data_IF_222492052257
#
_entry.id   IF_222492052257
#
_cell.length_a   1.000
_cell.length_b   1.000
_cell.length_c   1.000
_cell.angle_alpha   90.00
_cell.angle_beta   90.00
_cell.angle_gamma   90.00
#
_symmetry.space_group_name_H-M   'P 1'
#
loop_
_entity.id
_entity.type
_entity.pdbx_description
1 polymer ?
#
# COMPACT_ATOMS: atom_id res chain seq x y z
N UNK A 1 8.45 -7.59 9.71
CA UNK A 1 7.66 -8.18 8.33
C UNK A 1 8.95 -6.79 7.33
N UNK A 2 9.27 -8.07 6.34
CA UNK A 2 9.79 -7.85 5.71
C UNK A 2 9.07 -7.05 4.18
N UNK A 3 9.59 -6.15 3.24
CA UNK A 3 9.02 -5.69 2.06
C UNK A 3 10.47 -6.22 0.72
N UNK A 4 9.55 -7.12 -0.14
CA UNK A 4 10.24 -7.67 -1.07
C UNK A 4 11.04 -6.36 -1.92
N UNK A 5 12.24 -7.09 -1.97
CA UNK A 5 13.59 -6.11 -2.23
C UNK A 5 14.02 -6.24 -3.93
N UNK A 6 12.79 -7.63 -4.41
CA UNK A 6 12.61 -7.68 -6.12
C UNK A 6 11.25 -7.81 -6.59
N UNK A 7 10.91 -7.59 -7.89
CA UNK A 7 9.64 -7.29 -8.14
C UNK A 7 8.92 -6.02 -7.65
N UNK A 8 7.67 -5.86 -7.86
CA UNK A 8 6.58 -5.08 -7.81
C UNK A 8 5.51 -5.46 -6.36
N UNK A 9 5.86 -4.56 -5.97
CA UNK A 9 4.97 -4.76 -4.47
C UNK A 9 3.90 -3.38 -4.88
N UNK A 10 2.58 -3.39 -3.94
CA UNK A 10 1.61 -2.14 -3.66
C UNK A 10 1.35 -2.90 -2.04
N UNK A 11 2.20 -1.42 -1.53
CA UNK A 11 2.06 -1.06 -0.13
C UNK A 11 0.35 -0.53 0.13
N UNK A 12 0.02 -0.82 1.17
CA UNK A 12 -0.92 0.47 1.73
C UNK A 12 -0.81 0.40 3.52
N UNK A 13 -0.32 1.61 3.01
CA UNK A 13 0.09 1.68 4.87
C UNK A 13 -1.20 1.81 5.51
N UNK A 14 -1.47 1.53 6.66
CA UNK A 14 -2.90 1.76 7.59
C UNK A 14 -2.39 2.04 8.97
N UNK A 15 -3.55 1.78 9.68
CA UNK A 15 -3.43 1.62 11.26
C UNK A 15 -5.20 1.02 11.61
N UNK A 16 -4.92 0.50 13.01
CA UNK A 16 -6.78 -0.04 12.92
C UNK A 16 -7.14 0.85 13.45
N UNK A 17 -7.01 2.11 14.23
CA UNK A 17 -7.82 3.15 14.07
C UNK A 17 -8.38 4.07 12.59
N UNK A 18 -8.13 3.73 12.00
CA UNK A 18 -8.34 4.67 10.31
C UNK A 18 -9.38 4.02 10.13
N UNK A 19 -10.59 4.62 10.28
CA UNK A 19 -11.73 4.16 9.61
C UNK A 19 -11.39 4.08 7.85
N UNK A 20 -11.10 5.14 6.99
CA UNK A 20 -10.93 4.94 5.23
C UNK A 20 -9.99 4.10 5.15
N UNK A 21 -8.92 3.51 5.83
CA UNK A 21 -8.16 2.58 6.00
C UNK A 21 -9.05 1.05 5.38
N UNK A 22 -9.98 0.84 6.44
CA UNK A 22 -10.69 0.06 7.05
C UNK A 22 -11.50 -0.23 5.75
N UNK A 23 -12.31 0.86 5.58
CA UNK A 23 -13.22 0.72 4.21
C UNK A 23 -12.47 0.54 3.31
N UNK A 24 -11.23 0.96 2.91
CA UNK A 24 -10.53 -0.25 1.62
C UNK A 24 -10.65 -1.35 1.66
N UNK A 25 -10.51 -2.37 2.24
CA UNK A 25 -10.40 -3.63 2.41
C UNK A 25 -11.40 -4.26 1.30
N UNK A 26 -12.77 -3.89 0.64
CA UNK A 26 -13.08 -5.03 -0.13
C UNK A 26 -12.69 -4.58 -1.73
N UNK A 27 -12.19 -3.50 -1.67
CA UNK A 27 -11.10 -2.70 -2.95
C UNK A 27 -9.49 -3.49 -2.78
N UNK A 28 -9.37 -3.54 -2.28
CA UNK A 28 -7.60 -3.89 -1.76
C UNK A 28 -7.77 -5.21 -2.64
N UNK A 29 -9.62 -5.98 -1.94
CA UNK A 29 -9.40 -7.83 -2.01
C UNK A 29 -9.66 -7.88 -3.45
N UNK A 30 -10.07 -7.30 -3.99
CA UNK A 30 -10.66 -7.11 -5.23
C UNK A 30 -9.31 -6.77 -6.07
N UNK A 31 -8.30 -5.98 -5.51
CA UNK A 31 -7.06 -5.35 -6.34
C UNK A 31 -6.63 -6.83 -6.49
N UNK A 32 -6.33 -7.40 -4.78
CA UNK A 32 -5.42 -8.74 -5.44
C UNK A 32 -5.87 -9.86 -5.91
N UNK A 33 -7.82 -10.06 -6.35
CA UNK A 33 -8.11 -11.07 -7.08
C UNK A 33 -7.60 -10.80 -8.36
N UNK A 34 -7.93 -9.13 -8.40
CA UNK A 34 -7.05 -9.56 -9.88
C UNK A 34 -5.77 -8.60 -10.48
N UNK A 35 -4.94 -8.36 -10.37
CA UNK A 35 -3.91 -8.11 -10.01
C UNK A 35 -2.77 -9.60 -10.18
N UNK A 36 -1.24 -9.54 -10.50
CA UNK A 36 -0.97 -10.45 -9.88
C UNK A 36 0.33 -10.29 -9.25
N UNK A 37 0.58 -8.55 -9.40
CA UNK A 37 1.19 -7.59 -8.18
C UNK A 37 1.27 -8.01 -6.87
N UNK A 38 1.91 -7.90 -6.16
CA UNK A 38 2.40 -8.48 -4.49
C UNK A 38 1.42 -7.49 -3.81
N UNK A 39 0.65 -7.65 -2.92
CA UNK A 39 0.44 -6.56 -1.98
C UNK A 39 0.76 -6.98 -0.26
N UNK A 40 1.09 -5.63 0.13
CA UNK A 40 1.52 -5.81 1.65
C UNK A 40 0.79 -4.41 2.10
N UNK A 41 -0.38 -4.90 3.64
CA UNK A 41 0.03 -3.65 4.74
C UNK A 41 0.57 -3.67 5.36
N UNK A 42 0.98 -2.26 5.50
CA UNK A 42 1.83 -1.87 6.32
C UNK A 42 0.85 -0.67 7.97
N UNK A 43 0.95 -1.49 8.77
CA UNK A 43 0.59 -0.92 10.04
C UNK A 43 1.64 -0.02 10.64
N UNK A 44 0.83 1.35 10.47
CA UNK A 44 2.09 2.18 10.57
C UNK A 44 2.57 2.46 12.33
N UNK A 45 1.60 2.03 13.00
CA UNK A 45 1.64 2.06 14.32
C UNK A 45 2.91 0.34 14.98
N UNK A 46 3.04 -0.22 14.10
CA UNK A 46 3.25 -1.79 14.08
C UNK A 46 4.37 -1.73 14.01
N UNK A 47 4.89 -1.00 12.91
CA UNK A 47 5.68 -1.39 11.75
C UNK A 47 6.17 0.32 11.49
N UNK A 48 6.69 1.07 12.57
CA UNK A 48 7.09 2.28 12.68
C UNK A 48 8.60 2.83 11.81
N UNK A 49 9.19 1.81 11.97
CA UNK A 49 10.71 2.14 11.09
C UNK A 49 10.44 1.86 9.44
N UNK A 50 9.42 1.26 9.39
CA UNK A 50 9.16 1.13 7.79
C UNK A 50 7.85 2.86 7.25
N UNK A 51 7.14 2.40 8.21
CA UNK A 51 6.35 4.09 8.02
C UNK A 51 7.54 4.80 8.21
N UNK A 52 8.48 5.43 8.70
CA UNK A 52 9.64 6.35 8.63
C UNK A 52 10.75 6.35 7.67
N UNK A 53 10.66 4.55 7.23
CA UNK A 53 11.23 4.98 6.29
C UNK A 53 11.40 5.64 4.75
N UNK A 54 9.64 4.94 4.60
CA UNK A 54 9.10 6.07 3.54
C UNK A 54 8.50 7.39 3.85
N UNK A 55 8.74 7.63 5.04
CA UNK A 55 8.12 8.90 5.08
C UNK A 55 6.67 9.36 5.13
N UNK A 56 5.80 8.35 5.34
CA UNK A 56 4.36 8.17 5.43
C UNK A 56 3.88 9.55 6.63
N UNK A 57 3.27 10.06 6.27
CA UNK A 57 2.24 11.08 7.17
C UNK A 57 0.44 11.16 6.93
N UNK A 58 0.07 10.59 6.05
CA UNK A 58 -1.33 10.04 6.52
C UNK A 58 -1.49 8.98 5.34
N UNK A 59 -2.91 8.37 5.82
CA UNK A 59 -3.08 7.25 5.92
C UNK A 59 -4.46 7.65 5.19
N UNK A 60 -4.96 6.50 4.57
CA UNK A 60 -4.06 5.46 3.62
C UNK A 60 -3.28 6.47 3.41
N UNK A 61 -2.10 5.28 2.60
CA UNK A 61 -0.99 5.49 1.94
C UNK A 61 -0.41 4.38 1.19
N UNK A 62 -0.34 4.85 -0.40
CA UNK A 62 -0.36 3.54 -1.16
C UNK A 62 0.76 3.88 -1.58
N UNK A 63 1.52 2.92 -1.79
CA UNK A 63 3.13 3.00 -2.38
C UNK A 63 3.76 1.83 -3.61
N UNK A 64 3.80 2.31 -4.69
CA UNK A 64 4.51 0.89 -5.60
C UNK A 64 6.08 1.05 -5.18
N UNK A 65 6.22 -0.39 -4.98
CA UNK A 65 7.73 -0.59 -4.61
C UNK A 65 7.88 -1.83 -5.85
N UNK A 66 9.40 -1.33 -6.50
CA UNK A 66 9.73 -2.23 -7.58
C UNK A 66 11.55 -2.07 -7.36
N UNK A 67 11.68 -3.30 -7.30
CA UNK A 67 13.29 -3.82 -6.91
C UNK A 67 14.00 -2.36 -5.73
N UNK A 68 13.13 -2.64 -4.94
CA UNK A 68 13.27 -1.86 -3.69
C UNK A 68 13.54 -0.41 -3.75
N UNK A 69 12.81 0.15 -4.98
CA UNK A 69 12.35 1.38 -4.70
C UNK A 69 11.67 1.76 -5.19
N UNK A 70 10.64 3.48 -4.34
CA UNK A 70 9.53 4.03 -4.23
C UNK A 70 9.17 4.49 -6.34
N UNK A 71 8.13 3.52 -6.83
CA UNK A 71 7.98 4.69 -7.81
C UNK A 71 7.25 5.31 -7.99
N UNK A 72 5.94 5.49 -7.06
CA UNK A 72 4.80 6.40 -7.09
C UNK A 72 4.05 6.01 -5.90
N UNK A 73 3.71 7.25 -4.97
CA UNK A 73 2.61 6.87 -4.36
C UNK A 73 1.55 7.89 -4.45
N UNK A 74 0.24 7.71 -3.30
CA UNK A 74 -1.28 7.71 -3.73
C UNK A 74 -1.15 8.10 -2.23
N UNK A 75 -1.89 9.32 -1.90
CA UNK A 75 -2.56 9.10 -0.22
C UNK A 75 -3.90 9.42 -0.52
N UNK A 76 -4.66 8.87 0.88
CA UNK A 76 -5.97 8.70 0.45
C UNK A 76 -6.78 7.52 0.11
N UNK A 77 -7.74 7.58 -0.05
CA UNK A 77 -8.76 6.04 -0.47
C UNK A 77 -8.37 6.43 -2.41
N UNK A 78 -8.45 5.16 -2.78
CA UNK A 78 -8.34 5.02 -3.94
C UNK A 78 -9.67 3.96 -4.49
N UNK A 79 -9.90 4.14 -5.78
CA UNK A 79 -10.74 3.04 -6.41
C UNK A 79 -9.85 1.62 -6.85
N UNK A 80 -10.78 0.96 -7.01
CA UNK A 80 -9.42 -0.45 -7.70
C UNK A 80 -8.99 -0.03 -8.96
N UNK A 81 -9.97 0.76 -10.28
CA UNK A 81 -9.23 1.91 -11.05
C UNK A 81 -8.15 2.23 -10.95
N UNK A 82 -8.04 3.01 -10.09
CA UNK A 82 -6.96 3.80 -9.41
C UNK A 82 -5.83 2.72 -8.97
N UNK A 83 -5.68 1.67 -8.09
CA UNK A 83 -4.37 1.34 -8.03
C UNK A 83 -4.56 0.19 -9.10
N UNK A 84 -5.31 -0.20 -10.02
CA UNK A 84 -4.52 -0.76 -11.18
C UNK A 84 -4.05 -0.37 -11.83
N UNK A 85 -3.90 1.25 -11.79
CA UNK A 85 -3.44 2.10 -13.29
C UNK A 85 -2.00 1.97 -12.12
N UNK A 86 -1.93 2.24 -10.71
CA UNK A 86 -0.82 2.61 -9.94
C UNK A 86 0.32 1.53 -10.62
N UNK A 87 0.18 0.21 -10.56
CA UNK A 87 0.87 -0.89 -10.55
C UNK A 87 1.02 -0.99 -12.08
N UNK A 88 0.89 -0.26 -12.69
CA UNK A 88 1.25 -0.96 -14.68
C UNK A 88 2.61 -0.22 -14.74
#
# INVERSE_FOLDING_TARGET
MEIPKKGKVLLQFTADWCGPCRAMKPVTEEFQSKSDVAFQKVNVDKESSIAQKYGVRSIPCFVVVEDDKEKIRQVGSQSLSQLLDLVK
#
